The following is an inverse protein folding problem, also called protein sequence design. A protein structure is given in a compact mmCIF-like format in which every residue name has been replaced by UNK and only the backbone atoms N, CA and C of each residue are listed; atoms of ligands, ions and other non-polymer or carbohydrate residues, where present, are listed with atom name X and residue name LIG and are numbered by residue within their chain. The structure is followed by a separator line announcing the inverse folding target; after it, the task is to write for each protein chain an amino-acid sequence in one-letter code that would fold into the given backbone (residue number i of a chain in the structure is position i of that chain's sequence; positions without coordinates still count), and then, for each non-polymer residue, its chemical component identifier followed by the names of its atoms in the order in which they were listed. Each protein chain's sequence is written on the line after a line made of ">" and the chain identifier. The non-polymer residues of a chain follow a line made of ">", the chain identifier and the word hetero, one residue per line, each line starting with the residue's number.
data_IF_881228656821
#
_entry.id   IF_881228656821
#
_cell.length_a   1.000
_cell.length_b   1.000
_cell.length_c   1.000
_cell.angle_alpha   90.00
_cell.angle_beta   90.00
_cell.angle_gamma   90.00
#
_symmetry.space_group_name_H-M   'P 1'
#
loop_
_entity.id
_entity.type
_entity.pdbx_description
1 polymer ?
#
# COMPACT_ATOMS: atom_id res chain seq x y z
N UNK A 1 -11.14 -7.96 -1.38
CA UNK A 1 -10.04 -8.13 -1.85
C UNK A 1 -9.12 -6.95 -1.70
N UNK A 2 -7.81 -6.94 -1.02
CA UNK A 2 -6.43 -5.92 -1.23
C UNK A 2 -6.09 -6.27 -2.48
N UNK A 3 -6.05 -5.05 -2.88
CA UNK A 3 -5.05 -4.85 -4.18
C UNK A 3 -4.10 -4.17 -4.50
N UNK A 4 -2.97 -4.44 -5.53
CA UNK A 4 -2.08 -2.75 -5.85
C UNK A 4 -3.03 -2.09 -6.44
N UNK A 5 -2.42 -0.63 -5.77
CA UNK A 5 -2.86 0.70 -6.67
C UNK A 5 -1.70 1.49 -6.65
N UNK A 6 -1.68 2.72 -7.30
CA UNK A 6 -1.13 3.47 -7.57
C UNK A 6 -1.24 5.03 -6.64
N UNK A 7 -0.51 5.29 -6.20
CA UNK A 7 -0.94 6.78 -5.17
C UNK A 7 -0.45 7.56 -5.74
N UNK A 8 -1.95 8.62 -6.10
CA UNK A 8 -2.49 9.77 -7.27
C UNK A 8 -1.17 11.07 -6.48
N UNK A 9 -0.69 10.86 -5.33
CA UNK A 9 0.13 12.16 -4.73
C UNK A 9 1.86 11.59 -4.85
N UNK A 10 2.39 10.53 -4.80
CA UNK A 10 3.75 10.23 -5.41
C UNK A 10 3.89 9.72 -6.10
N UNK A 11 2.93 8.96 -7.13
CA UNK A 11 3.25 8.04 -8.01
C UNK A 11 3.76 6.50 -7.98
N UNK A 12 4.41 6.24 -6.49
CA UNK A 12 4.42 5.17 -6.34
C UNK A 12 3.38 4.08 -5.87
N UNK A 13 3.91 2.74 -5.55
CA UNK A 13 2.83 1.52 -6.08
C UNK A 13 2.43 1.63 -4.08
N UNK A 14 1.17 1.73 -4.11
CA UNK A 14 0.18 1.13 -2.50
C UNK A 14 -0.32 0.08 -2.30
N UNK A 15 -1.34 -0.35 -1.30
CA UNK A 15 -2.57 -1.21 -1.94
C UNK A 15 -3.77 0.03 -1.85
N UNK A 16 -4.89 -1.15 -1.87
CA UNK A 16 -6.33 -0.47 -1.30
C UNK A 16 -6.88 -1.94 -1.42
N UNK A 17 -8.19 -1.53 -0.30
CA UNK A 17 -9.07 -2.77 0.04
C UNK A 17 -9.06 -2.46 1.30
N UNK A 18 -9.55 -3.77 2.15
CA UNK A 18 -10.02 -3.44 3.42
C UNK A 18 -8.89 -3.93 4.45
N UNK A 19 -7.25 -3.81 4.21
CA UNK A 19 -6.35 -4.06 4.72
C UNK A 19 -5.78 -5.25 5.56
N UNK A 20 -6.56 -6.21 5.57
CA UNK A 20 -6.22 -7.25 6.34
C UNK A 20 -5.07 -8.16 5.02
N UNK A 21 -5.13 -7.95 4.00
CA UNK A 21 -4.22 -8.65 3.16
C UNK A 21 -2.88 -7.63 2.75
N UNK A 22 -3.13 -6.66 3.29
CA UNK A 22 -1.53 -5.54 3.11
C UNK A 22 -0.10 -6.48 2.59
N UNK A 23 0.39 -7.33 3.64
CA UNK A 23 1.10 -8.17 3.36
C UNK A 23 1.56 -8.57 1.99
N UNK A 24 0.48 -9.85 1.57
CA UNK A 24 0.39 -10.54 0.30
C UNK A 24 0.21 -9.42 -1.02
N UNK A 25 -0.42 -8.08 -0.65
CA UNK A 25 -0.51 -7.17 -1.90
C UNK A 25 1.42 -6.67 -2.40
N UNK A 26 1.88 -6.24 -0.87
CA UNK A 26 2.80 -5.75 -0.80
C UNK A 26 4.35 -6.23 -0.82
N UNK A 27 4.04 -7.75 -0.61
CA UNK A 27 5.41 -8.86 -0.76
C UNK A 27 5.86 -8.90 -1.93
N UNK A 28 5.03 -8.69 -3.03
CA UNK A 28 5.83 -8.43 -4.52
C UNK A 28 6.41 -7.81 -4.95
N UNK A 29 6.13 -6.12 -4.08
CA UNK A 29 6.62 -4.94 -4.63
C UNK A 29 7.83 -4.74 -3.62
N UNK A 30 8.66 -4.03 -4.10
CA UNK A 30 10.06 -3.56 -4.03
C UNK A 30 10.22 -2.35 -2.85
N UNK A 31 10.45 -2.74 -1.82
CA UNK A 31 10.08 -1.08 -0.64
C UNK A 31 10.49 -0.11 -1.07
N UNK A 32 11.62 0.15 -2.02
CA UNK A 32 11.62 1.21 -2.76
C UNK A 32 11.20 1.78 -3.67
N UNK A 33 9.62 1.13 -4.05
CA UNK A 33 8.75 1.37 -5.24
C UNK A 33 7.77 1.64 -3.68
N UNK A 34 7.38 1.51 -2.56
CA UNK A 34 6.17 1.67 -1.57
C UNK A 34 5.57 3.25 -1.67
N UNK A 35 4.71 3.57 -1.63
CA UNK A 35 4.10 4.61 -0.92
C UNK A 35 4.70 4.85 -0.09
N UNK A 36 5.46 6.54 0.14
CA UNK A 36 5.83 6.63 1.70
C UNK A 36 5.23 7.84 1.80
N UNK A 37 3.75 8.51 1.51
CA UNK A 37 2.93 8.91 1.90
C UNK A 37 2.45 9.02 3.45
N UNK A 38 2.25 9.86 4.22
CA UNK A 38 1.88 9.32 5.43
C UNK A 38 0.35 9.90 5.32
N UNK A 39 -0.27 9.16 6.43
CA UNK A 39 -0.10 8.11 7.79
C UNK A 39 0.29 7.15 7.27
N UNK A 40 1.26 6.30 7.31
CA UNK A 40 1.48 4.61 7.38
C UNK A 40 0.68 3.86 8.09
N UNK A 41 0.56 3.03 7.83
CA UNK A 41 -0.58 1.75 8.92
C UNK A 41 0.15 0.45 9.06
N UNK A 42 0.47 0.20 10.47
CA UNK A 42 0.53 -0.55 11.21
C UNK A 42 -0.07 -2.02 11.17
N UNK A 43 0.02 -3.00 10.50
CA UNK A 43 -0.47 -4.28 10.55
C UNK A 43 0.74 -5.13 10.42
N UNK A 44 0.34 -6.06 11.32
CA UNK A 44 0.93 -7.35 11.83
C UNK A 44 2.60 -6.91 12.35
N UNK A 45 2.85 -5.95 12.89
CA UNK A 45 3.92 -5.23 13.30
C UNK A 45 4.87 -5.19 12.32
N UNK A 46 4.50 -4.81 11.39
CA UNK A 46 4.87 -4.15 9.91
C UNK A 46 4.54 -2.60 9.44
N UNK A 47 5.48 -1.48 9.22
CA UNK A 47 4.45 -0.61 8.61
C UNK A 47 4.30 -0.69 7.53
N UNK A 48 3.31 -0.30 6.84
CA UNK A 48 2.99 -0.05 5.36
C UNK A 48 2.42 1.07 4.79
N UNK A 49 2.52 1.41 3.52
CA UNK A 49 2.30 2.43 3.12
C UNK A 49 0.28 2.83 3.07
N UNK A 50 0.03 4.10 3.16
CA UNK A 50 -1.06 4.64 3.32
C UNK A 50 -2.06 4.43 2.40
N UNK A 51 -3.50 3.55 2.54
CA UNK A 51 -4.76 2.88 1.60
C UNK A 51 -4.90 4.19 0.62
N UNK A 52 -4.21 3.80 -0.83
CA UNK A 52 -4.54 4.12 -1.84
C UNK A 52 -5.83 4.76 -2.66
N UNK A 53 -6.34 5.25 -3.03
CA UNK A 53 -7.54 5.30 -4.05
C UNK A 53 -7.61 4.04 -4.96
N UNK A 54 -8.93 3.52 -4.59
CA UNK A 54 -8.62 2.17 -5.44
C UNK A 54 -8.86 2.66 -7.47
N UNK A 55 -8.16 1.68 -7.95
CA UNK A 55 -8.19 2.42 -9.95
C UNK A 55 -9.68 2.49 -10.21
N UNK A 56 -10.00 3.77 -10.71
CA UNK A 56 -10.97 4.02 -11.49
C UNK A 56 -11.31 3.42 -12.40
#
# INVERSE_FOLDING_TARGET
>A
MCRKSTCETCHKTTWWGCGNHIASVMDNVPQNEWCTCGPQVEREGREYPPKGVGPR
#
